data_IF_826153335303
#
_entry.id   IF_826153335303
#
_cell.length_a   1.000
_cell.length_b   1.000
_cell.length_c   1.000
_cell.angle_alpha   90.00
_cell.angle_beta   90.00
_cell.angle_gamma   90.00
#
_symmetry.space_group_name_H-M   'P 1'
#
loop_
_entity.id
_entity.type
_entity.pdbx_description
1 polymer ?
#
# COMPACT_ATOMS: atom_id res chain seq x y z
N UNK A 1 -3.42 -28.97 -5.35
CA UNK A 1 -1.98 -27.93 -4.35
C UNK A 1 -2.64 -27.62 -3.35
N UNK A 2 -2.10 -27.50 -1.99
CA UNK A 2 -2.46 -27.22 -1.39
C UNK A 2 -2.59 -25.32 -1.54
N UNK A 3 -3.54 -24.57 -0.82
CA UNK A 3 -3.96 -23.31 -1.51
C UNK A 3 -2.51 -22.48 -1.61
N UNK A 4 -2.41 -21.51 -3.04
CA UNK A 4 -2.01 -20.39 -2.72
C UNK A 4 -2.57 -19.73 -2.07
N UNK A 5 -2.27 -19.27 -0.92
CA UNK A 5 -2.39 -18.49 -0.07
C UNK A 5 -2.94 -17.18 -0.64
N UNK A 6 -4.57 -17.52 -0.54
CA UNK A 6 -5.25 -16.23 -1.06
C UNK A 6 -5.17 -15.11 -0.52
N UNK A 7 -4.49 -14.20 -1.46
CA UNK A 7 -3.72 -12.71 -1.31
C UNK A 7 -4.47 -11.81 -2.06
N UNK A 8 -4.60 -10.74 -1.21
CA UNK A 8 -5.29 -9.59 -1.54
C UNK A 8 -4.34 -8.69 -2.02
N UNK A 9 -4.38 -7.48 -2.69
CA UNK A 9 -3.41 -6.16 -2.42
C UNK A 9 -4.28 -5.22 -1.62
N UNK A 10 -3.20 -4.23 -1.44
CA UNK A 10 -3.77 -2.89 -0.52
C UNK A 10 -3.05 -1.76 -0.91
N UNK A 11 -3.97 -0.97 -1.22
CA UNK A 11 -3.18 0.59 -1.59
C UNK A 11 -3.24 1.22 -0.44
N UNK A 12 -1.68 1.82 0.15
CA UNK A 12 -1.82 2.99 1.07
C UNK A 12 -1.46 3.92 0.55
N UNK A 13 -1.72 5.04 0.70
CA UNK A 13 -1.39 6.91 0.01
C UNK A 13 -0.35 7.10 1.58
N UNK A 14 0.37 7.62 1.56
CA UNK A 14 1.09 8.23 2.62
C UNK A 14 1.20 9.83 2.81
N UNK A 15 0.23 10.63 2.73
CA UNK A 15 0.20 11.77 1.80
C UNK A 15 0.94 12.74 2.80
N UNK A 16 2.18 13.64 2.15
CA UNK A 16 3.08 13.99 3.19
C UNK A 16 2.39 15.85 3.63
N UNK A 17 2.76 16.24 4.93
CA UNK A 17 2.54 16.62 5.63
C UNK A 17 3.67 17.91 5.63
N UNK A 18 3.08 19.04 4.20
CA UNK A 18 3.64 20.19 3.81
C UNK A 18 4.46 21.21 5.33
N UNK A 19 3.93 20.88 6.05
CA UNK A 19 4.29 21.74 7.29
C UNK A 19 5.19 21.94 8.15
N UNK A 20 5.53 20.34 8.19
CA UNK A 20 7.24 20.07 8.06
C UNK A 20 8.02 19.63 7.58
N UNK A 21 9.36 20.32 7.79
CA UNK A 21 10.41 19.33 7.05
C UNK A 21 11.48 18.35 6.89
N UNK A 22 11.89 18.53 5.93
CA UNK A 22 12.42 16.54 5.89
C UNK A 22 13.18 16.10 7.33
N UNK A 23 13.59 16.86 7.73
CA UNK A 23 13.93 16.58 8.94
C UNK A 23 13.36 15.76 10.15
N UNK A 24 12.52 17.03 10.56
CA UNK A 24 11.21 16.66 11.17
C UNK A 24 10.69 15.27 10.52
N UNK A 25 10.28 14.72 9.80
CA UNK A 25 9.72 13.62 9.21
C UNK A 25 10.37 12.42 9.69
N UNK A 26 12.02 12.58 9.31
CA UNK A 26 12.53 11.74 9.31
C UNK A 26 13.18 11.10 10.68
N UNK A 27 13.47 12.22 11.90
CA UNK A 27 13.26 12.14 13.24
C UNK A 27 12.15 11.02 13.71
N UNK A 28 10.88 11.94 13.63
CA UNK A 28 9.71 10.58 13.95
C UNK A 28 9.70 9.84 13.13
N UNK A 29 9.94 9.19 12.07
CA UNK A 29 9.68 7.91 11.25
C UNK A 29 11.08 7.00 12.14
N UNK A 30 12.05 7.30 12.48
CA UNK A 30 13.30 7.02 13.11
C UNK A 30 12.73 6.77 14.81
N UNK A 31 11.99 7.96 15.22
CA UNK A 31 11.39 7.22 16.90
C UNK A 31 10.44 6.07 16.77
N UNK A 32 9.64 5.85 15.60
CA UNK A 32 8.75 4.48 15.54
C UNK A 32 9.21 3.60 15.03
N UNK A 33 10.72 3.37 14.90
CA UNK A 33 10.99 2.81 14.16
C UNK A 33 9.99 2.12 12.62
N UNK A 34 9.90 2.76 11.62
CA UNK A 34 8.97 2.86 10.19
C UNK A 34 9.64 2.10 9.75
N UNK A 35 11.40 2.09 9.55
CA UNK A 35 11.95 1.42 8.75
C UNK A 35 12.18 0.07 8.76
N UNK A 36 12.44 -0.11 10.09
CA UNK A 36 12.17 -1.80 10.85
C UNK A 36 11.24 -2.64 10.91
N UNK A 37 10.07 -1.66 10.93
CA UNK A 37 8.74 -2.43 11.13
C UNK A 37 7.89 -2.48 10.11
N UNK A 38 8.18 -1.46 9.06
CA UNK A 38 7.35 -1.73 7.96
C UNK A 38 7.45 -2.38 6.52
N UNK A 39 7.01 -3.19 5.70
CA UNK A 39 6.12 -3.67 6.55
C UNK A 39 6.02 -4.65 7.25
N UNK A 40 4.78 -5.28 8.40
CA UNK A 40 4.97 -6.38 8.94
C UNK A 40 4.93 -7.67 8.48
N UNK A 41 5.26 -8.59 9.35
CA UNK A 41 5.83 -10.06 8.54
C UNK A 41 4.47 -10.75 7.99
N UNK A 42 4.71 -11.41 6.69
CA UNK A 42 3.79 -11.67 6.34
C UNK A 42 2.96 -10.91 5.73
N UNK A 43 3.57 -9.78 5.23
CA UNK A 43 3.17 -9.10 3.67
C UNK A 43 4.19 -8.43 3.03
N UNK A 44 3.95 -8.11 2.17
CA UNK A 44 4.98 -7.98 0.46
C UNK A 44 4.49 -6.99 0.32
N UNK A 45 5.68 -6.14 -0.26
CA UNK A 45 5.61 -4.77 -0.93
C UNK A 45 5.61 -5.33 -2.39
N UNK A 46 4.75 -4.48 -3.06
CA UNK A 46 4.45 -5.00 -4.20
C UNK A 46 5.40 -3.79 -5.47
N UNK A 47 4.82 -2.78 -4.71
CA UNK A 47 5.33 -1.43 -5.23
C UNK A 47 5.44 -0.39 -4.23
N UNK A 48 6.45 0.51 -4.40
CA UNK A 48 6.69 1.78 -3.41
C UNK A 48 7.19 2.99 -4.55
N UNK A 49 6.11 4.10 -4.16
CA UNK A 49 6.68 5.07 -5.23
C UNK A 49 6.51 6.22 -4.62
N UNK A 50 7.11 7.25 -4.60
CA UNK A 50 6.86 8.65 -4.43
C UNK A 50 6.20 9.81 -5.75
N UNK A 51 5.24 10.03 -5.03
CA UNK A 51 4.79 11.11 -6.15
C UNK A 51 5.05 12.13 -5.37
N UNK A 52 5.60 12.86 -6.26
CA UNK A 52 6.31 14.19 -5.46
C UNK A 52 5.13 15.55 -5.36
N UNK A 53 5.18 15.87 -3.85
CA UNK A 53 4.68 17.33 -3.70
C UNK A 53 2.68 16.43 -2.53
N UNK A 54 2.81 15.29 -3.65
CA UNK A 54 1.74 14.72 -2.88
C UNK A 54 2.12 13.22 -1.74
N UNK A 55 2.72 12.71 -1.79
CA UNK A 55 3.52 11.68 -0.76
C UNK A 55 3.73 10.52 -1.24
N UNK A 56 3.92 9.58 -0.48
CA UNK A 56 4.49 8.25 -0.94
C UNK A 56 2.98 7.09 -1.13
N UNK A 57 3.08 6.21 -2.36
CA UNK A 57 1.96 5.37 -2.53
C UNK A 57 2.77 3.84 -2.37
N UNK A 58 2.50 3.35 -1.38
CA UNK A 58 2.39 1.63 -1.52
C UNK A 58 1.48 0.59 -1.88
N UNK A 59 2.09 -0.03 -2.50
CA UNK A 59 1.00 -1.25 -2.53
C UNK A 59 1.93 -2.31 -2.15
N UNK A 60 0.81 -2.91 -1.34
CA UNK A 60 0.65 -4.65 -0.39
C UNK A 60 0.48 -5.38 -1.17
N UNK A 61 0.84 -6.59 -0.82
CA UNK A 61 0.16 -8.21 -1.24
C UNK A 61 0.05 -9.21 0.38
N UNK A 62 -0.78 -8.86 0.85
CA UNK A 62 -1.40 -9.89 2.15
C UNK A 62 -2.34 -11.20 1.43
N UNK A 63 -2.08 -11.82 3.39
CA UNK A 63 -3.31 -12.49 3.35
C UNK A 63 -4.50 -11.73 3.94
N UNK A 64 -5.98 -11.80 3.70
CA UNK A 64 -6.76 -11.05 4.34
C UNK A 64 -6.64 -11.15 6.02
N UNK A 65 -6.04 -12.14 6.68
CA UNK A 65 -5.90 -12.12 8.02
C UNK A 65 -4.60 -11.33 8.67
N UNK A 66 -3.61 -11.24 7.69
CA UNK A 66 -3.07 -9.28 8.05
C UNK A 66 -3.38 -8.39 8.11
N UNK A 67 -4.37 -8.26 7.71
CA UNK A 67 -5.10 -6.80 7.34
C UNK A 67 -4.77 -5.91 9.18
N UNK A 68 -5.43 -6.56 10.05
CA UNK A 68 -5.23 -5.81 11.49
C UNK A 68 -4.12 -5.32 11.55
N UNK A 69 -3.03 -6.43 11.34
CA UNK A 69 -1.68 -6.25 11.62
C UNK A 69 -1.49 -4.96 10.90
N UNK A 70 -1.68 -5.04 9.84
CA UNK A 70 -0.98 -4.24 8.82
C UNK A 70 -1.86 -2.45 9.38
N UNK A 71 -2.95 -2.48 9.81
CA UNK A 71 -3.63 -0.89 10.06
C UNK A 71 -2.87 -1.07 11.64
N UNK A 72 -2.72 -1.33 12.57
CA UNK A 72 -1.90 -1.73 13.52
C UNK A 72 -0.56 -0.54 13.54
N UNK A 73 -0.10 -1.52 12.39
CA UNK A 73 1.29 -1.05 12.36
C UNK A 73 1.45 0.75 11.50
N UNK A 74 0.68 0.67 10.82
CA UNK A 74 0.35 2.22 10.13
C UNK A 74 -0.23 2.75 11.35
N UNK A 75 -1.00 2.84 12.46
CA UNK A 75 -1.55 3.81 13.27
C UNK A 75 -0.38 4.17 14.40
N UNK A 76 0.52 2.84 14.53
CA UNK A 76 1.69 3.17 15.53
C UNK A 76 2.87 3.97 15.21
N UNK A 77 3.41 3.93 13.67
CA UNK A 77 4.12 4.38 13.12
C UNK A 77 4.46 5.37 11.58
N UNK A 78 3.45 5.15 11.00
CA UNK A 78 2.96 6.18 9.91
C UNK A 78 1.90 7.37 10.41
N UNK A 79 1.19 7.55 11.40
CA UNK A 79 0.13 8.48 11.94
C UNK A 79 1.23 9.27 12.64
N UNK A 80 0.36 10.67 12.76
CA UNK A 80 1.40 12.34 12.90
C UNK A 80 2.82 12.39 12.33
N UNK A 81 3.03 11.89 10.93
CA UNK A 81 3.98 11.91 10.20
C UNK A 81 3.21 12.40 8.49
N UNK A 82 2.23 11.03 8.30
CA UNK A 82 1.36 11.23 7.06
C UNK A 82 0.35 10.97 7.59
N UNK A 83 -0.52 11.77 6.66
CA UNK A 83 -2.06 11.94 6.32
C UNK A 83 -2.50 10.41 5.34
N UNK A 84 -2.83 9.18 5.99
CA UNK A 84 -2.77 7.87 5.34
C UNK A 84 -4.41 7.36 5.14
N UNK A 85 -4.27 7.29 4.14
CA UNK A 85 -5.69 6.22 2.98
C UNK A 85 -5.44 5.46 2.46
N UNK A 86 -6.11 4.28 2.70
CA UNK A 86 -5.85 2.59 2.77
C UNK A 86 -7.05 2.12 1.87
N UNK A 87 -6.92 1.42 0.68
CA UNK A 87 -7.60 0.71 -0.15
C UNK A 87 -7.61 -0.35 -0.16
N UNK A 88 -8.65 -1.24 -0.10
CA UNK A 88 -8.19 -2.52 -0.67
C UNK A 88 -7.81 -2.77 -2.21
N UNK A 89 -7.13 -3.24 -3.04
CA UNK A 89 -7.22 -2.88 -4.23
C UNK A 89 -7.05 -4.29 -5.09
N UNK A 90 -6.78 -4.84 -6.96
CA UNK A 90 -6.79 -5.71 -7.37
C UNK A 90 -6.18 -5.32 -8.51
N UNK A 91 -5.00 -5.59 -9.35
CA UNK A 91 -4.65 -5.92 -10.58
C UNK A 91 -5.75 -5.30 -11.84
N UNK A 92 -6.04 -4.39 -12.10
CA UNK A 92 -6.94 -4.33 -13.68
C UNK A 92 -6.38 -4.71 -14.91
N UNK A 93 -4.85 -4.88 -15.47
CA UNK A 93 -4.49 -5.36 -16.33
C UNK A 93 -5.59 -6.23 -16.67
N UNK A 94 -4.99 -7.80 -16.05
CA UNK A 94 -5.64 -8.92 -16.81
C UNK A 94 -7.63 -8.73 -17.26
N UNK A 95 -8.31 -8.05 -16.43
CA UNK A 95 -9.32 -7.75 -16.33
C UNK A 95 -10.03 -6.99 -17.55
N UNK A 96 -8.92 -5.74 -18.18
CA UNK A 96 -8.74 -5.08 -18.99
C UNK A 96 -8.18 -5.92 -20.38
N UNK A 97 -7.40 -6.74 -20.26
CA UNK A 97 -7.20 -7.42 -21.49
C UNK A 97 -8.27 -8.18 -22.15
N UNK A 98 -8.87 -9.30 -20.78
CA UNK A 98 -9.89 -9.84 -21.25
C UNK A 98 -11.25 -8.94 -21.55
N UNK A 99 -11.92 -7.72 -21.09
CA UNK A 99 -12.15 -6.50 -21.86
C UNK A 99 -12.08 -6.52 -23.28
N UNK A 100 -10.40 -6.25 -23.53
CA UNK A 100 -10.25 -5.68 -24.88
C UNK A 100 -10.24 -7.14 -25.62
N UNK A 101 -10.52 -8.26 -25.53
CA UNK A 101 -10.68 -9.24 -26.12
C UNK A 101 -11.92 -9.41 -26.67
N UNK A 102 -12.88 -9.21 -25.77
CA UNK A 102 -14.19 -9.26 -25.87
C UNK A 102 -14.74 -8.11 -26.77
N UNK A 103 -14.33 -7.03 -26.56
CA UNK A 103 -14.40 -6.07 -28.11
C UNK A 103 -14.09 -6.20 -28.99
N UNK A 104 -12.91 -6.65 -29.51
CA UNK A 104 -12.43 -7.13 -30.39
C UNK A 104 -12.91 -8.22 -31.49
N UNK A 105 -13.83 -8.85 -30.23
CA UNK A 105 -14.69 -9.97 -31.13
C UNK A 105 -15.98 -9.76 -30.93
N UNK A 106 -16.65 -8.59 -31.42
CA UNK A 106 -17.89 -7.93 -31.42
C UNK A 106 -18.44 -7.94 -30.29
N UNK A 107 -18.13 -8.42 -28.98
CA UNK A 107 -19.29 -8.03 -27.89
C UNK A 107 -19.01 -6.70 -27.43
N UNK A 108 -20.16 -6.33 -26.42
CA UNK A 108 -19.90 -4.86 -25.66
C UNK A 108 -19.23 -5.56 -24.27
#
# INVERSE_FOLDING_TARGET
>A
MPDAEETMLLTVFLRHDQSNNLDAIQTRLKEADWWERFPPEGVEIVSWTVAMGFGQIVTLRLPPSRLNVVNVELERSAWGVFSTEIFPTYDFVPVREMIRERVRNGGK
#
